data_IF_941617777971
#
_entry.id   IF_941617777971
#
_cell.length_a   1.000
_cell.length_b   1.000
_cell.length_c   1.000
_cell.angle_alpha   90.00
_cell.angle_beta   90.00
_cell.angle_gamma   90.00
#
_symmetry.space_group_name_H-M   'P 1'
#
loop_
_entity.id
_entity.type
_entity.pdbx_description
1 polymer ?
#
# COMPACT_ATOMS: atom_id res chain seq x y z
N UNK A 1 4.21 33.83 -8.90
CA UNK A 1 5.54 32.85 -9.25
C UNK A 1 6.25 32.28 -8.36
N UNK A 2 6.34 33.06 -7.31
CA UNK A 2 7.21 31.94 -6.22
C UNK A 2 6.43 30.47 -6.40
N UNK A 3 5.21 30.44 -6.08
CA UNK A 3 4.55 28.93 -5.96
C UNK A 3 4.70 28.18 -6.87
N UNK A 4 4.59 29.06 -8.26
CA UNK A 4 4.96 28.05 -9.64
C UNK A 4 6.09 27.14 -9.85
N UNK A 5 7.06 27.75 -8.99
CA UNK A 5 8.92 27.18 -9.30
C UNK A 5 8.51 26.62 -7.84
N UNK A 6 8.29 26.25 -6.81
CA UNK A 6 7.56 25.34 -5.53
C UNK A 6 7.29 23.87 -6.31
N UNK A 7 5.88 24.42 -7.14
CA UNK A 7 5.58 23.37 -7.46
C UNK A 7 6.17 22.30 -8.43
N UNK A 8 6.88 23.02 -9.14
CA UNK A 8 7.92 22.54 -10.21
C UNK A 8 8.88 21.85 -9.71
N UNK A 9 9.64 22.16 -9.06
CA UNK A 9 10.44 21.54 -7.84
C UNK A 9 9.92 20.38 -7.40
N UNK A 10 8.77 20.10 -6.71
CA UNK A 10 8.35 19.47 -5.75
C UNK A 10 8.21 18.40 -7.25
N UNK A 11 7.44 18.62 -8.27
CA UNK A 11 6.90 18.10 -9.22
C UNK A 11 8.20 17.21 -9.61
N UNK A 12 9.34 18.04 -9.92
CA UNK A 12 10.27 17.02 -10.21
C UNK A 12 10.98 15.93 -9.48
N UNK A 13 10.92 16.44 -7.86
CA UNK A 13 11.64 15.48 -6.76
C UNK A 13 10.78 14.30 -6.50
N UNK A 14 9.08 14.41 -7.01
CA UNK A 14 8.27 13.48 -6.84
C UNK A 14 8.27 12.37 -8.11
N UNK A 15 8.43 13.19 -9.13
CA UNK A 15 8.99 12.11 -10.69
C UNK A 15 10.00 11.13 -10.57
N UNK A 16 11.29 11.83 -9.75
CA UNK A 16 12.12 11.04 -10.02
C UNK A 16 12.43 10.47 -9.03
N UNK A 17 11.48 10.56 -7.77
CA UNK A 17 11.49 9.46 -6.90
C UNK A 17 10.47 7.89 -7.22
N UNK A 18 9.53 8.62 -8.03
CA UNK A 18 8.04 7.69 -8.15
C UNK A 18 8.92 6.80 -9.17
N UNK A 19 10.03 7.12 -9.86
CA UNK A 19 10.78 6.10 -10.60
C UNK A 19 11.41 5.14 -9.98
N UNK A 20 11.97 5.64 -8.95
CA UNK A 20 12.57 4.71 -8.25
C UNK A 20 11.69 3.74 -7.54
N UNK A 21 10.62 3.96 -7.02
CA UNK A 21 9.64 3.71 -6.38
C UNK A 21 10.02 3.10 -4.72
N UNK A 22 9.47 2.67 -4.12
CA UNK A 22 9.04 1.91 -2.75
C UNK A 22 9.44 2.85 -1.74
N UNK A 23 10.76 2.85 -0.76
CA UNK A 23 11.24 3.50 0.28
C UNK A 23 11.47 4.53 -0.03
N UNK A 24 12.27 4.64 -1.87
CA UNK A 24 13.13 5.67 -1.80
C UNK A 24 12.14 7.05 -2.42
N UNK A 25 10.25 6.67 -2.54
CA UNK A 25 9.60 7.64 -2.75
C UNK A 25 9.40 8.39 -1.59
N UNK A 26 9.73 8.34 -0.51
CA UNK A 26 9.29 8.18 0.83
C UNK A 26 9.98 9.56 1.18
N UNK A 27 11.54 9.02 0.90
CA UNK A 27 13.20 9.71 1.09
C UNK A 27 13.39 10.96 0.31
N UNK A 28 12.90 10.79 -0.79
CA UNK A 28 13.17 11.80 -1.55
C UNK A 28 12.04 12.84 -1.65
N UNK A 29 10.69 12.70 -1.11
CA UNK A 29 9.63 13.31 -0.99
C UNK A 29 9.84 14.31 0.22
N UNK A 30 10.62 13.51 1.13
CA UNK A 30 10.85 14.60 2.23
C UNK A 30 11.81 14.81 2.44
N UNK A 31 12.81 15.06 1.48
CA UNK A 31 14.27 15.49 1.40
C UNK A 31 13.28 16.70 0.55
N UNK A 32 12.95 16.51 -0.80
CA UNK A 32 12.00 17.54 -1.26
C UNK A 32 11.51 18.96 -0.37
N UNK A 33 10.28 18.22 0.75
CA UNK A 33 10.02 19.18 1.56
C UNK A 33 10.95 19.68 2.31
N UNK A 34 12.32 18.91 2.78
CA UNK A 34 13.35 19.86 3.61
C UNK A 34 13.67 20.62 3.35
N UNK A 35 14.06 20.35 1.76
CA UNK A 35 14.58 21.73 1.06
C UNK A 35 13.87 22.73 0.66
N UNK A 36 12.42 23.02 0.43
CA UNK A 36 11.59 24.03 0.48
C UNK A 36 11.09 24.62 2.10
N UNK A 37 11.15 23.77 2.86
CA UNK A 37 10.69 24.50 4.64
C UNK A 37 11.76 25.40 4.87
N UNK A 38 13.54 24.57 4.49
CA UNK A 38 14.76 25.49 4.92
C UNK A 38 14.75 26.51 3.41
N UNK A 39 14.93 26.17 2.46
CA UNK A 39 15.36 27.50 1.36
C UNK A 39 14.48 28.58 1.74
N UNK A 40 13.12 28.26 1.30
CA UNK A 40 11.84 28.94 0.63
C UNK A 40 11.19 29.34 2.22
N UNK A 41 11.50 28.92 3.38
CA UNK A 41 11.02 29.68 4.70
C UNK A 41 9.85 29.19 4.94
N UNK A 42 8.88 28.36 4.49
CA UNK A 42 7.63 27.67 4.32
C UNK A 42 7.27 27.55 5.52
N UNK A 43 6.14 28.08 5.92
CA UNK A 43 5.82 27.10 7.40
C UNK A 43 5.51 26.30 7.62
N UNK A 44 6.51 25.35 8.24
CA UNK A 44 6.06 23.68 8.33
C UNK A 44 4.52 23.00 8.79
N UNK A 45 3.78 22.25 8.04
CA UNK A 45 2.78 22.07 8.33
C UNK A 45 2.75 21.12 9.31
N UNK A 46 1.37 20.78 10.47
CA UNK A 46 0.99 19.83 11.08
C UNK A 46 1.99 18.71 10.83
N UNK A 47 2.65 17.72 11.79
CA UNK A 47 3.12 16.50 10.83
C UNK A 47 1.78 15.55 11.08
N UNK A 48 1.28 14.55 9.63
CA UNK A 48 0.23 13.91 9.80
C UNK A 48 0.21 12.56 10.75
N UNK A 49 0.56 13.11 11.88
CA UNK A 49 1.16 11.67 12.91
C UNK A 49 -0.59 10.57 13.09
N UNK A 50 -1.25 11.24 13.16
CA UNK A 50 -2.69 10.51 12.70
C UNK A 50 -3.25 9.33 11.76
N UNK A 51 -2.31 10.09 10.25
CA UNK A 51 -1.98 8.94 8.97
C UNK A 51 -1.00 7.79 9.48
N UNK A 52 -0.21 8.53 9.87
CA UNK A 52 1.14 7.51 10.34
C UNK A 52 0.72 6.04 11.22
N UNK A 53 -0.19 6.62 12.25
CA UNK A 53 -0.40 5.89 12.72
C UNK A 53 -1.73 4.78 12.47
N UNK A 54 -2.66 5.22 11.43
CA UNK A 54 -3.35 4.58 11.44
C UNK A 54 -3.21 3.94 10.11
N UNK A 55 -1.45 4.05 9.59
CA UNK A 55 -0.85 3.24 8.54
C UNK A 55 -0.34 2.07 9.07
N UNK A 56 -0.02 1.74 10.41
CA UNK A 56 0.78 1.28 11.09
C UNK A 56 -0.06 0.38 11.89
N UNK A 57 -1.24 0.80 12.12
CA UNK A 57 -2.53 0.10 12.79
C UNK A 57 -2.89 -0.87 12.10
N UNK A 58 -3.24 -0.59 10.74
CA UNK A 58 -3.89 -1.24 9.47
C UNK A 58 -2.69 -2.51 9.02
N UNK A 59 -1.38 -1.81 9.41
CA UNK A 59 -0.30 -2.52 7.97
C UNK A 59 -0.16 -3.81 9.84
N UNK A 60 -0.76 -3.54 10.96
CA UNK A 60 -0.15 -4.69 11.74
C UNK A 60 -1.47 -5.90 11.58
N UNK A 61 -2.74 -4.91 11.75
CA UNK A 61 -3.75 -6.15 12.04
C UNK A 61 -3.96 -6.91 10.33
N UNK A 62 -3.11 -6.49 9.15
CA UNK A 62 -2.98 -7.31 8.16
C UNK A 62 -1.82 -8.43 8.67
N UNK A 63 -0.75 -8.29 8.80
CA UNK A 63 0.08 -8.81 9.74
C UNK A 63 -0.61 -10.13 10.36
N UNK A 64 -1.07 -9.72 11.31
CA UNK A 64 -1.92 -11.00 12.17
C UNK A 64 -3.22 -11.24 11.70
N UNK A 65 -3.43 -11.16 10.05
CA UNK A 65 -4.39 -11.98 9.50
C UNK A 65 -3.79 -12.81 8.70
N UNK A 66 -2.50 -12.56 8.71
CA UNK A 66 -2.19 -13.73 7.34
C UNK A 66 -1.24 -14.57 8.46
N UNK A 67 -0.29 -14.29 9.90
CA UNK A 67 -0.22 -15.01 10.56
C UNK A 67 -0.82 -15.71 11.33
N UNK A 68 -2.62 -15.54 11.81
CA UNK A 68 -3.69 -16.43 11.99
C UNK A 68 -3.82 -17.46 11.20
N UNK A 69 -3.52 -17.42 9.48
CA UNK A 69 -4.05 -18.18 8.74
C UNK A 69 -5.61 -17.62 8.20
N UNK A 70 -5.82 -16.46 9.02
CA UNK A 70 -7.50 -15.74 7.77
C UNK A 70 -7.58 -15.35 7.03
N UNK A 71 -6.83 -15.38 6.31
CA UNK A 71 -6.44 -14.99 5.01
C UNK A 71 -6.31 -16.11 4.11
N UNK A 72 -6.15 -18.09 4.53
CA UNK A 72 -5.98 -18.95 3.71
C UNK A 72 -7.38 -19.40 4.19
N UNK A 73 -8.12 -19.32 5.06
CA UNK A 73 -9.49 -19.58 4.95
C UNK A 73 -10.36 -19.02 4.18
N UNK A 74 -9.95 -18.25 4.46
CA UNK A 74 -11.13 -16.99 3.50
C UNK A 74 -11.39 -17.42 1.77
N UNK A 75 -9.92 -17.56 1.53
CA UNK A 75 -9.39 -17.81 0.07
C UNK A 75 -10.05 -19.28 -0.19
N UNK A 76 -9.34 -20.02 0.71
CA UNK A 76 -10.40 -21.48 0.72
C UNK A 76 -11.92 -21.58 0.65
N UNK A 77 -12.72 -21.14 1.10
CA UNK A 77 -14.39 -20.71 1.01
C UNK A 77 -14.26 -20.16 0.01
N UNK A 78 -13.56 -19.21 -0.88
CA UNK A 78 -13.55 -18.36 -1.94
C UNK A 78 -13.73 -19.31 -3.14
N UNK A 79 -12.46 -20.03 -3.47
CA UNK A 79 -12.60 -21.21 -4.23
C UNK A 79 -13.19 -22.64 -4.00
N UNK A 80 -13.77 -23.27 -3.10
CA UNK A 80 -14.95 -23.76 -3.01
C UNK A 80 -16.01 -23.55 -3.16
N UNK A 81 -16.39 -22.36 -3.37
CA UNK A 81 -17.89 -21.53 -3.66
C UNK A 81 -17.48 -20.95 -5.59
N UNK A 82 -16.48 -20.93 -5.74
CA UNK A 82 -15.74 -21.16 -7.29
C UNK A 82 -15.96 -22.55 -7.88
N UNK A 83 -15.48 -23.13 -7.06
CA UNK A 83 -15.33 -24.79 -8.20
C UNK A 83 -17.12 -25.12 -8.33
N UNK A 84 -18.02 -24.47 -7.20
CA UNK A 84 -19.06 -24.61 -7.31
C UNK A 84 -19.89 -24.11 -8.65
N UNK A 85 -19.82 -22.37 -8.95
CA UNK A 85 -20.23 -21.85 -9.71
C UNK A 85 -19.18 -21.27 -10.21
N UNK A 86 -18.27 -21.52 -11.67
CA UNK A 86 -17.06 -20.81 -12.31
C UNK A 86 -17.77 -19.72 -12.85
N UNK A 87 -19.23 -19.52 -13.21
CA UNK A 87 -19.66 -17.87 -14.04
C UNK A 87 -19.24 -17.16 -13.27
N UNK A 88 -19.68 -17.44 -11.35
CA UNK A 88 -19.41 -15.90 -10.40
C UNK A 88 -17.66 -15.93 -10.31
N UNK A 89 -16.84 -16.45 -10.95
CA UNK A 89 -15.57 -15.52 -10.39
C UNK A 89 -15.18 -14.38 -10.49
N UNK A 90 -15.83 -13.70 -11.47
CA UNK A 90 -15.40 -12.35 -11.74
C UNK A 90 -16.46 -11.16 -11.21
N UNK A 91 -17.40 -11.97 -9.86
CA UNK A 91 -17.79 -10.98 -8.96
C UNK A 91 -16.91 -11.27 -8.17
N UNK A 92 -16.61 -12.34 -6.95
CA UNK A 92 -16.40 -12.90 -6.15
C UNK A 92 -14.79 -12.83 -5.82
N UNK A 93 -14.13 -12.53 -6.48
CA UNK A 93 -13.11 -12.21 -6.80
C UNK A 93 -12.53 -11.27 -6.35
N UNK A 94 -13.33 -9.67 -7.04
CA UNK A 94 -13.15 -8.48 -7.05
C UNK A 94 -13.64 -7.99 -5.44
N UNK A 95 -14.75 -9.05 -4.58
CA UNK A 95 -15.43 -8.46 -3.60
C UNK A 95 -14.31 -9.13 -2.67
N UNK A 96 -13.63 -9.98 -2.83
CA UNK A 96 -13.14 -10.47 -1.28
C UNK A 96 -11.75 -9.73 -1.45
N UNK A 97 -11.42 -9.64 -2.68
CA UNK A 97 -9.93 -8.45 -3.08
C UNK A 97 -10.34 -7.06 -2.55
N UNK A 98 -11.22 -6.52 -2.86
CA UNK A 98 -11.81 -5.21 -2.12
C UNK A 98 -12.30 -5.21 -0.92
N UNK A 99 -12.71 -6.06 -0.15
CA UNK A 99 -13.26 -6.70 1.32
C UNK A 99 -11.62 -6.42 2.23
N UNK A 100 -10.84 -7.01 1.57
CA UNK A 100 -9.03 -7.24 2.18
C UNK A 100 -8.16 -5.68 1.57
N UNK A 101 -8.79 -5.08 0.66
CA UNK A 101 -7.84 -4.05 0.47
C UNK A 101 -8.40 -2.87 1.22
N UNK A 102 -9.27 -2.90 1.32
CA UNK A 102 -10.41 -1.92 2.33
C UNK A 102 -9.57 -1.94 3.46
N UNK A 103 -9.78 -3.20 4.45
CA UNK A 103 -9.70 -3.67 5.55
C UNK A 103 -8.11 -3.69 5.43
N UNK A 104 -7.05 -3.84 4.92
CA UNK A 104 -5.59 -3.70 4.41
C UNK A 104 -4.93 -2.67 3.90
N UNK A 105 -5.63 -1.78 3.63
CA UNK A 105 -5.06 -0.53 2.88
C UNK A 105 -3.86 -0.51 2.17
N UNK A 106 -3.07 -1.84 1.75
CA UNK A 106 -2.18 -2.12 0.95
C UNK A 106 -2.47 -3.23 -0.17
N UNK A 107 -2.40 -3.12 -1.60
CA UNK A 107 -2.31 -3.90 -2.05
C UNK A 107 -0.90 -5.14 -2.57
N UNK A 108 -0.07 -4.96 -1.54
CA UNK A 108 0.98 -5.39 -1.78
C UNK A 108 1.18 -6.69 -0.83
N UNK A 109 -0.42 -7.55 -0.23
CA UNK A 109 -0.50 -8.83 0.43
C UNK A 109 -0.48 -10.02 -0.69
N UNK A 110 -0.37 -9.55 -2.20
CA UNK A 110 -1.10 -10.93 -2.93
C UNK A 110 0.78 -11.33 -3.37
N UNK A 111 2.19 -11.00 -3.43
CA UNK A 111 3.04 -11.44 -3.73
C UNK A 111 3.98 -12.51 -3.00
N UNK A 112 3.53 -12.61 -1.77
CA UNK A 112 4.41 -13.05 -0.72
C UNK A 112 3.98 -14.25 -0.17
N UNK A 113 2.65 -14.72 -0.87
CA UNK A 113 1.41 -16.10 -0.26
C UNK A 113 2.10 -16.55 -1.85
N UNK A 114 1.75 -16.34 -2.64
CA UNK A 114 2.31 -17.48 -4.01
C UNK A 114 3.72 -18.21 -3.59
N UNK A 115 4.70 -18.08 -2.80
CA UNK A 115 5.84 -18.10 -3.04
C UNK A 115 5.73 -19.52 -1.60
N UNK A 116 5.18 -19.60 -0.61
CA UNK A 116 4.77 -20.62 -0.02
C UNK A 116 4.09 -21.53 -0.48
N UNK A 117 3.27 -21.77 -1.42
CA UNK A 117 2.63 -22.53 -1.90
C UNK A 117 3.48 -23.86 -2.72
N UNK A 118 4.59 -23.02 -3.24
CA UNK A 118 5.47 -23.77 -3.92
C UNK A 118 6.11 -24.61 -3.81
N UNK A 119 6.86 -23.91 -2.59
CA UNK A 119 7.91 -25.09 -1.32
C UNK A 119 7.31 -26.37 -0.49
N UNK A 120 5.88 -26.61 -0.74
CA UNK A 120 4.95 -27.30 -0.13
C UNK A 120 4.83 -28.93 -1.54
N UNK A 121 5.35 -28.68 -2.24
CA UNK A 121 5.38 -29.48 -3.58
C UNK A 121 6.49 -30.22 -3.99
N UNK A 122 7.32 -29.63 -2.80
CA UNK A 122 8.91 -31.02 -3.04
C UNK A 122 8.81 -31.50 -1.60
#
# INVERSE_FOLDING_TARGET
MLFSIQLIIILVCLFYGARKGGIALGLLGGIGLVILVFVFHLQPGKPPVDVMLVIIAVVAASATLQASGGLDVMLQIAEKLLRRNPKYVSIVAPFVTCTLTILCGTGHVVVHHSAHHLRRRD
#
